data_IF_730450056789
#
_entry.id   IF_730450056789
#
_cell.length_a   1.000
_cell.length_b   1.000
_cell.length_c   1.000
_cell.angle_alpha   90.00
_cell.angle_beta   90.00
_cell.angle_gamma   90.00
#
_symmetry.space_group_name_H-M   'P 1'
#
loop_
_entity.id
_entity.type
_entity.pdbx_description
1 polymer ?
#
# COMPACT_ATOMS: atom_id res chain seq x y z
N UNK A 1 -9.73 8.08 2.67
CA UNK A 1 -9.22 7.32 4.05
C UNK A 1 -7.88 7.53 4.33
N UNK A 2 -7.61 7.52 5.78
CA UNK A 2 -6.41 7.75 6.66
C UNK A 2 -5.80 7.09 6.76
N UNK A 3 -4.27 7.39 7.37
CA UNK A 3 -3.53 6.18 7.30
C UNK A 3 -3.90 5.75 8.83
N UNK A 4 -4.59 6.39 9.95
CA UNK A 4 -5.48 5.95 11.05
C UNK A 4 -6.66 5.19 11.02
N UNK A 5 -6.95 5.31 10.14
CA UNK A 5 -8.18 4.02 9.71
C UNK A 5 -7.76 2.78 9.05
N UNK A 6 -6.80 2.90 8.27
CA UNK A 6 -6.12 1.72 7.51
C UNK A 6 -5.16 0.86 8.78
N UNK A 7 -4.55 1.21 9.70
CA UNK A 7 -3.92 0.74 10.81
C UNK A 7 -5.12 0.16 11.96
N UNK A 8 -6.22 1.21 11.51
CA UNK A 8 -7.64 0.06 12.72
C UNK A 8 -8.23 -0.93 11.82
N UNK A 9 -8.00 -1.19 10.58
CA UNK A 9 -8.67 -2.12 9.80
C UNK A 9 -7.83 -3.32 10.19
N UNK A 10 -6.94 -3.34 10.47
CA UNK A 10 -5.36 -4.15 10.80
C UNK A 10 -5.80 -4.62 12.02
N UNK A 11 -5.66 -4.02 12.93
CA UNK A 11 -6.09 -3.80 14.04
C UNK A 11 -7.32 -4.62 14.44
N UNK A 12 -8.26 -3.94 14.04
CA UNK A 12 -10.11 -4.90 13.96
C UNK A 12 -9.95 -6.41 13.30
N UNK A 13 -8.80 -6.65 12.90
CA UNK A 13 -8.95 -8.24 12.29
C UNK A 13 -7.46 -8.83 12.92
N UNK A 14 -7.18 -8.65 14.38
CA UNK A 14 -6.68 -9.44 15.34
C UNK A 14 -5.09 -9.30 14.21
N UNK A 15 -4.47 -8.31 13.01
CA UNK A 15 -3.39 -8.84 12.57
C UNK A 15 -2.37 -8.06 12.76
N UNK A 16 -1.04 -8.34 12.70
CA UNK A 16 -0.02 -7.49 13.48
C UNK A 16 0.21 -6.80 11.98
N UNK A 17 0.96 -5.38 12.65
CA UNK A 17 0.81 -4.93 11.42
C UNK A 17 2.55 -3.69 11.64
N UNK A 18 2.80 -3.32 10.62
CA UNK A 18 4.20 -2.74 10.58
C UNK A 18 3.77 -1.59 9.84
N UNK A 19 4.39 -0.36 10.16
CA UNK A 19 4.29 1.36 9.16
C UNK A 19 5.47 1.75 8.82
N UNK A 20 5.37 1.99 7.42
CA UNK A 20 6.59 2.93 6.92
C UNK A 20 6.51 3.85 6.04
N UNK A 21 7.47 4.28 5.87
CA UNK A 21 7.36 5.47 5.00
C UNK A 21 8.17 5.85 4.08
N UNK A 22 8.27 4.68 3.47
CA UNK A 22 9.56 4.74 2.44
C UNK A 22 9.37 3.69 1.06
N UNK A 23 9.38 4.29 -0.27
CA UNK A 23 8.37 3.28 -1.23
C UNK A 23 9.43 1.99 -1.07
N UNK A 24 10.58 1.62 -0.73
CA UNK A 24 11.55 0.66 -0.86
C UNK A 24 11.00 -0.51 0.22
N UNK A 25 10.69 0.03 1.22
CA UNK A 25 9.81 -0.98 2.28
C UNK A 25 8.47 -1.52 1.82
N UNK A 26 8.12 -0.85 1.13
CA UNK A 26 6.38 -1.18 0.55
C UNK A 26 7.13 -2.83 -1.06
N UNK A 27 8.19 -2.10 -1.68
CA UNK A 27 8.70 -2.99 -2.77
C UNK A 27 9.72 -4.45 -2.17
N UNK A 28 10.16 -4.41 -0.38
CA UNK A 28 10.52 -5.22 -0.50
C UNK A 28 9.43 -6.40 0.54
N UNK A 29 8.45 -5.44 1.34
CA UNK A 29 7.32 -6.52 1.49
C UNK A 29 6.72 -7.18 0.50
N UNK A 30 6.20 -6.92 -0.79
CA UNK A 30 5.54 -7.49 -1.83
C UNK A 30 6.31 -8.38 -2.58
N UNK A 31 8.07 -8.27 -2.16
CA UNK A 31 8.90 -9.47 -2.60
C UNK A 31 8.93 -10.64 -1.85
N UNK A 32 8.34 -10.15 -0.21
CA UNK A 32 8.13 -11.38 0.68
C UNK A 32 6.85 -11.98 0.41
N UNK A 33 6.11 -11.68 -0.71
CA UNK A 33 5.24 -12.29 -0.64
C UNK A 33 3.52 -11.39 0.18
N UNK A 34 4.04 -10.59 0.94
CA UNK A 34 3.33 -9.79 2.05
C UNK A 34 2.57 -8.62 1.24
N UNK A 35 1.48 -8.74 1.56
CA UNK A 35 0.26 -7.57 1.14
C UNK A 35 0.42 -6.88 1.65
N UNK A 36 0.23 -5.07 1.03
CA UNK A 36 0.40 -4.03 1.30
C UNK A 36 -0.45 -2.43 1.23
N UNK A 37 -0.74 -2.10 2.04
CA UNK A 37 -1.06 -1.02 1.36
C UNK A 37 -0.43 0.81 1.56
N UNK A 38 -0.39 1.06 0.57
CA UNK A 38 0.23 2.60 0.61
C UNK A 38 -0.75 3.93 0.27
N UNK A 39 -0.16 4.47 0.43
CA UNK A 39 -0.96 5.70 0.57
C UNK A 39 0.13 6.46 -0.27
N UNK A 40 -0.42 7.93 -1.22
CA UNK A 40 0.77 8.23 -1.88
C UNK A 40 0.62 9.70 -2.49
N UNK A 41 0.43 10.71 -2.74
CA UNK A 41 0.09 11.87 -3.32
C UNK A 41 0.19 11.17 -4.91
N UNK A 42 -1.00 11.71 -5.81
CA UNK A 42 -0.77 11.79 -7.36
C UNK A 42 0.47 12.65 -7.95
N UNK A 43 0.59 13.77 -7.14
CA UNK A 43 1.89 14.65 -8.09
C UNK A 43 2.46 14.58 -7.09
N UNK A 44 3.21 16.09 -7.65
CA UNK A 44 4.53 16.17 -6.56
C UNK A 44 4.06 17.53 -5.40
N UNK A 45 2.72 18.01 -5.43
CA UNK A 45 2.27 18.94 -4.59
C UNK A 45 1.73 18.28 -3.38
N UNK A 46 1.61 18.84 -2.32
CA UNK A 46 0.93 17.86 -1.05
C UNK A 46 -0.12 18.87 -1.29
N UNK A 47 -1.12 19.71 -2.37
CA UNK A 47 -2.15 19.58 -2.80
C UNK A 47 -3.12 18.87 -3.21
N UNK A 48 -2.05 18.09 -4.10
CA UNK A 48 -2.90 17.14 -4.76
C UNK A 48 -3.64 15.93 -4.36
N UNK A 49 -4.43 15.20 -4.79
CA UNK A 49 -5.02 14.13 -4.02
C UNK A 49 -4.10 12.72 -3.77
N UNK A 50 -4.57 12.38 -2.51
CA UNK A 50 -4.17 10.67 -1.71
C UNK A 50 -4.82 10.09 -2.85
N UNK A 51 -3.64 9.10 -2.94
CA UNK A 51 -4.36 7.87 -3.75
C UNK A 51 -4.27 7.06 -2.62
N UNK A 52 -4.77 5.69 -2.29
CA UNK A 52 -4.59 4.64 -1.80
C UNK A 52 -4.96 3.24 -2.02
N UNK A 53 -3.85 2.53 -2.20
CA UNK A 53 -4.37 1.00 -3.23
C UNK A 53 -3.77 0.16 -2.20
N UNK A 54 -4.58 -1.03 -2.47
CA UNK A 54 -3.56 -2.13 -2.08
C UNK A 54 -3.09 -2.94 -2.72
N UNK A 55 -1.77 -3.73 -2.38
CA UNK A 55 -1.08 -4.75 -3.54
C UNK A 55 -0.75 -6.03 -2.68
N UNK A 56 -0.68 -6.68 -3.72
CA UNK A 56 -0.22 -8.11 -3.22
C UNK A 56 0.47 -9.31 -4.53
N UNK A 57 1.69 -9.88 -4.48
CA UNK A 57 1.64 -10.62 -5.25
C UNK A 57 0.61 -12.01 -5.22
N UNK A 58 0.31 -12.48 -6.54
CA UNK A 58 -0.58 -13.81 -6.85
C UNK A 58 0.05 -14.49 -7.82
N UNK A 59 0.46 -15.76 -7.58
CA UNK A 59 1.24 -16.44 -8.81
C UNK A 59 2.46 -16.04 -9.03
N UNK A 60 3.44 -15.33 -8.64
CA UNK A 60 4.64 -13.84 -9.26
C UNK A 60 4.16 -12.83 -9.49
N UNK A 61 3.23 -12.39 -9.54
CA UNK A 61 2.51 -11.53 -10.30
C UNK A 61 2.13 -10.24 -9.28
N UNK A 62 2.59 -8.99 -9.51
CA UNK A 62 1.89 -8.20 -8.87
C UNK A 62 0.90 -7.23 -8.96
N UNK A 63 -0.59 -7.44 -7.97
CA UNK A 63 -1.41 -6.52 -8.89
C UNK A 63 -1.87 -5.85 -7.72
N UNK A 64 -2.20 -4.68 -8.00
CA UNK A 64 -3.15 -3.52 -7.57
C UNK A 64 -4.27 -3.25 -7.61
N UNK A 65 -4.97 -3.01 -6.18
CA UNK A 65 -6.13 -3.24 -6.31
C UNK A 65 -6.65 -1.62 -5.82
N UNK A 66 -7.87 -0.86 -6.72
CA UNK A 66 -8.23 0.54 -6.05
C UNK A 66 -9.09 0.47 -5.16
N UNK A 67 -8.59 1.18 -3.96
CA UNK A 67 -9.42 1.18 -2.86
C UNK A 67 -10.78 1.95 -2.78
N UNK A 68 -10.72 3.26 -4.12
CA UNK A 68 -11.57 4.41 -4.19
C UNK A 68 -13.19 3.89 -4.28
N UNK A 69 -13.13 2.62 -5.21
CA UNK A 69 -14.72 2.33 -5.76
C UNK A 69 -15.07 1.28 -4.74
N UNK A 70 -16.29 0.90 -5.08
CA UNK A 70 -17.04 0.10 -4.54
C UNK A 70 -16.09 -1.35 -5.74
N UNK A 71 -16.33 -1.22 -6.60
CA UNK A 71 -16.01 -2.07 -7.65
C UNK A 71 -13.96 -2.06 -7.52
N UNK A 72 -13.62 -3.09 -7.52
CA UNK A 72 -12.02 -3.36 -7.22
C UNK A 72 -11.57 -3.80 -8.42
N UNK A 73 -10.78 -2.12 -8.98
CA UNK A 73 -9.88 -2.41 -10.17
C UNK A 73 -8.93 -3.41 -10.22
N UNK A 74 -8.33 -4.73 -10.60
CA UNK A 74 -7.34 -4.78 -10.30
C UNK A 74 -6.57 -4.57 -11.53
N UNK A 75 -5.05 -4.34 -11.25
CA UNK A 75 -4.33 -3.87 -12.40
C UNK A 75 -2.85 -4.48 -12.20
N UNK A 76 -2.40 -5.36 -12.94
CA UNK A 76 -0.98 -5.63 -12.84
C UNK A 76 0.32 -4.59 -12.78
N UNK A 77 1.24 -4.45 -12.33
CA UNK A 77 2.31 -3.87 -12.56
C UNK A 77 3.58 -4.82 -12.15
N UNK A 78 4.62 -4.13 -12.77
CA UNK A 78 5.97 -4.61 -12.39
C UNK A 78 6.62 -4.37 -11.46
N UNK A 79 6.58 -3.73 -10.00
CA UNK A 79 6.55 -3.17 -9.05
C UNK A 79 6.01 -1.95 -8.45
N UNK A 80 6.03 -1.71 -7.05
CA UNK A 80 5.24 -0.72 -6.45
C UNK A 80 5.81 0.92 -7.21
N UNK A 81 7.35 0.49 -7.79
CA UNK A 81 8.00 1.94 -7.77
C UNK A 81 7.07 2.64 -9.23
N UNK A 82 6.54 1.21 -10.45
CA UNK A 82 6.04 1.71 -11.40
C UNK A 82 4.90 2.56 -11.12
N UNK A 83 3.76 1.67 -9.76
CA UNK A 83 2.70 2.65 -9.44
C UNK A 83 2.93 3.60 -9.30
N UNK A 84 3.72 4.25 -8.66
CA UNK A 84 3.96 5.37 -8.22
C UNK A 84 4.70 6.63 -9.24
N UNK A 85 5.18 5.97 -10.53
CA UNK A 85 5.65 7.14 -11.07
C UNK A 85 6.37 7.99 -10.55
N UNK A 86 7.15 8.75 -10.97
CA UNK A 86 8.08 9.99 -10.62
C UNK A 86 7.87 11.50 -10.08
N UNK A 87 6.12 11.13 -10.59
CA UNK A 87 5.65 12.62 -9.78
C UNK A 87 5.04 12.12 -8.58
N UNK A 88 4.62 11.39 -8.39
CA UNK A 88 4.40 11.04 -7.19
C UNK A 88 5.03 10.96 -5.81
N UNK A 89 4.18 10.93 -4.70
CA UNK A 89 5.07 11.32 -3.16
C UNK A 89 4.07 10.62 -2.33
N UNK A 90 5.66 9.43 -2.00
CA UNK A 90 5.07 8.51 -1.00
C UNK A 90 4.64 9.52 0.44
N UNK A 91 3.44 8.91 1.19
CA UNK A 91 3.26 9.22 2.10
C UNK A 91 3.20 8.33 3.28
N UNK A 92 2.60 6.78 3.37
CA UNK A 92 2.72 5.65 4.41
C UNK A 92 2.03 4.48 3.68
N UNK A 93 2.50 3.56 4.08
CA UNK A 93 2.23 2.06 4.10
C UNK A 93 2.39 1.29 5.27
N UNK A 94 1.53 0.37 4.94
CA UNK A 94 1.27 -0.72 5.82
C UNK A 94 1.35 -1.58 5.40
N UNK A 95 2.19 -3.24 6.14
CA UNK A 95 2.25 -4.14 5.74
C UNK A 95 1.82 -5.43 7.29
N UNK A 96 1.63 -6.56 6.69
CA UNK A 96 1.23 -7.47 7.77
C UNK A 96 2.78 -7.71 8.41
N UNK A 97 2.70 -7.79 9.77
CA UNK A 97 4.23 -7.95 10.54
C UNK A 97 3.77 -9.69 11.50
N UNK A 98 4.23 -10.56 11.14
CA UNK A 98 4.12 -11.64 11.86
C UNK A 98 4.83 -11.89 13.37
N UNK A 99 3.35 -11.60 14.19
CA UNK A 99 3.25 -11.96 15.64
C UNK A 99 3.50 -10.71 16.64
N UNK A 100 3.84 -9.54 14.99
CA UNK A 100 3.96 -7.95 16.81
C UNK A 100 2.10 -7.58 15.85
N UNK A 101 1.92 -6.95 17.22
CA UNK A 101 0.73 -5.85 17.30
C UNK A 101 1.34 -4.07 17.18
N UNK A 102 1.29 -3.66 16.63
CA UNK A 102 2.46 -2.10 16.92
C UNK A 102 0.88 -1.03 16.56
#
# INVERSE_FOLDING_TARGET
>A
SNARKISGLFKAMGVGYKRFYKVDEAQAAVEEGKPVIVSYHIGLNIFSGIHTVFAVKEEGRLYVYNCYNSAADKTEVESIYQLMNKNSLFIVGYTEDDGQMR
#
